data_IF_494787003967
#
_entry.id   IF_494787003967
#
_cell.length_a   1.000
_cell.length_b   1.000
_cell.length_c   1.000
_cell.angle_alpha   90.00
_cell.angle_beta   90.00
_cell.angle_gamma   90.00
#
_symmetry.space_group_name_H-M   'P 1'
#
loop_
_entity.id
_entity.type
_entity.pdbx_description
1 polymer ?
#
# COMPACT_ATOMS: atom_id res chain seq x y z
N UNK A 1 10.53 10.92 -7.12
CA UNK A 1 8.86 11.78 -7.36
C UNK A 1 8.89 11.94 -8.98
N UNK A 2 10.31 11.81 -9.72
CA UNK A 2 10.29 12.61 -11.03
C UNK A 2 9.86 11.50 -11.90
N UNK A 3 9.78 10.09 -11.09
CA UNK A 3 9.02 9.04 -11.68
C UNK A 3 7.40 8.81 -11.74
N UNK A 4 7.14 9.11 -10.47
CA UNK A 4 5.92 9.50 -10.28
C UNK A 4 4.84 10.08 -11.54
N UNK A 5 6.00 11.37 -11.56
CA UNK A 5 5.22 12.76 -12.06
C UNK A 5 5.23 12.30 -13.74
N UNK A 6 6.61 11.75 -14.20
CA UNK A 6 6.49 11.08 -15.62
C UNK A 6 4.84 10.02 -15.51
N UNK A 7 5.30 9.26 -14.60
CA UNK A 7 3.67 8.20 -14.91
C UNK A 7 2.22 9.27 -14.73
N UNK A 8 2.36 10.28 -14.20
CA UNK A 8 1.16 11.55 -14.15
C UNK A 8 1.05 11.91 -15.97
N UNK A 9 1.93 12.29 -16.46
CA UNK A 9 2.29 13.03 -17.61
C UNK A 9 1.75 11.98 -18.68
N UNK A 10 1.95 10.95 -18.55
CA UNK A 10 1.21 9.24 -19.09
C UNK A 10 -0.06 8.92 -18.68
N UNK A 11 -0.47 9.73 -18.13
CA UNK A 11 -1.97 9.13 -17.44
C UNK A 11 -2.16 7.98 -16.70
N UNK A 12 -0.92 6.77 -16.55
CA UNK A 12 -0.84 6.31 -15.45
C UNK A 12 -1.48 6.70 -14.16
N UNK A 13 -0.68 7.66 -13.90
CA UNK A 13 -1.42 7.93 -12.23
C UNK A 13 -2.23 9.05 -12.32
N UNK A 14 -2.73 9.26 -11.09
CA UNK A 14 -3.40 10.90 -11.37
C UNK A 14 -2.94 11.62 -10.26
N UNK A 15 -3.29 12.98 -10.25
CA UNK A 15 -2.51 13.92 -8.83
C UNK A 15 -3.90 13.77 -7.98
N UNK A 16 -3.36 13.38 -6.48
CA UNK A 16 -4.97 13.94 -5.95
C UNK A 16 -4.08 14.32 -4.84
N UNK A 17 -4.58 15.02 -3.77
CA UNK A 17 -3.81 15.64 -2.80
C UNK A 17 -4.41 14.52 -1.53
N UNK A 18 -3.15 14.80 -0.94
CA UNK A 18 -3.65 13.55 0.42
C UNK A 18 -5.11 13.86 1.33
N UNK A 19 -6.04 12.91 1.58
CA UNK A 19 -6.85 13.15 2.25
C UNK A 19 -6.30 12.14 3.97
N UNK A 20 -6.46 12.72 4.76
CA UNK A 20 -5.87 11.63 6.54
C UNK A 20 -7.64 10.79 6.45
N UNK A 21 -8.61 11.15 6.09
CA UNK A 21 -9.81 10.21 6.63
C UNK A 21 -9.40 8.88 5.99
N UNK A 22 -9.18 9.01 4.86
CA UNK A 22 -9.16 8.55 3.40
C UNK A 22 -8.06 7.46 3.67
N UNK A 23 -6.85 7.78 4.43
CA UNK A 23 -5.38 7.31 4.45
C UNK A 23 -5.87 6.61 5.96
N UNK A 24 -6.24 7.38 6.85
CA UNK A 24 -6.69 6.20 8.01
C UNK A 24 -7.76 5.12 7.82
N UNK A 25 -8.25 4.92 6.93
CA UNK A 25 -8.98 4.09 6.31
C UNK A 25 -8.60 2.92 5.95
N UNK A 26 -7.40 3.38 4.99
CA UNK A 26 -6.23 1.80 4.49
C UNK A 26 -5.87 1.70 5.04
N UNK A 27 -5.53 1.80 6.08
CA UNK A 27 -4.24 1.70 6.89
C UNK A 27 -5.06 0.55 7.83
N UNK A 28 -6.42 1.22 8.32
CA UNK A 28 -7.11 0.30 8.87
C UNK A 28 -7.56 -1.25 8.34
N UNK A 29 -7.79 -0.95 6.69
CA UNK A 29 -8.25 -1.85 5.79
C UNK A 29 -7.02 -3.08 5.31
N UNK A 30 -6.05 -2.47 5.86
CA UNK A 30 -4.64 -3.10 5.57
C UNK A 30 -4.40 -4.23 6.76
N UNK A 31 -4.26 -3.60 8.03
CA UNK A 31 -4.28 -4.11 9.63
C UNK A 31 -5.12 -4.92 9.76
N UNK A 32 -6.50 -4.75 9.60
CA UNK A 32 -7.64 -6.19 9.30
C UNK A 32 -7.21 -6.99 8.43
N UNK A 33 -7.04 -7.28 6.96
CA UNK A 33 -6.45 -8.55 6.60
C UNK A 33 -5.16 -8.90 6.81
N UNK A 34 -4.26 -8.55 7.77
CA UNK A 34 -3.00 -8.60 8.12
C UNK A 34 -3.18 -9.81 9.17
N UNK A 35 -4.18 -9.02 10.11
CA UNK A 35 -4.87 -9.76 11.39
C UNK A 35 -5.37 -10.82 10.96
N UNK A 36 -6.49 -10.98 9.75
CA UNK A 36 -7.29 -11.86 9.29
C UNK A 36 -6.64 -12.95 8.79
N UNK A 37 -5.38 -12.94 8.29
CA UNK A 37 -4.65 -13.68 7.35
C UNK A 37 -4.26 -14.41 8.41
N UNK A 38 -4.08 -14.54 9.46
CA UNK A 38 -3.25 -15.01 10.48
C UNK A 38 -4.23 -15.91 11.48
N UNK A 39 -5.73 -15.85 11.09
CA UNK A 39 -6.74 -17.01 11.47
C UNK A 39 -6.75 -18.51 11.29
N UNK A 40 -6.79 -19.03 12.51
CA UNK A 40 -5.86 -21.06 12.22
C UNK A 40 -7.25 -21.65 11.43
N UNK A 41 -6.66 -22.32 10.38
CA UNK A 41 -7.52 -23.49 9.76
C UNK A 41 -8.31 -22.37 8.44
N UNK A 42 -7.53 -21.32 7.72
CA UNK A 42 -7.69 -20.70 6.66
C UNK A 42 -6.63 -21.36 5.66
N UNK A 43 -7.70 -21.94 4.12
CA UNK A 43 -6.46 -22.44 3.72
C UNK A 43 -5.36 -21.26 2.60
N UNK A 44 -3.85 -21.88 1.96
CA UNK A 44 -2.82 -21.38 1.57
C UNK A 44 -3.46 -19.68 0.57
N UNK A 45 -4.68 -20.48 -0.22
CA UNK A 45 -5.40 -19.15 -1.20
C UNK A 45 -5.95 -18.14 -0.13
N UNK A 46 -6.58 -18.35 0.83
CA UNK A 46 -7.01 -17.68 1.72
C UNK A 46 -5.94 -16.68 2.32
N UNK A 47 -5.21 -17.13 3.13
CA UNK A 47 -3.93 -16.46 3.68
C UNK A 47 -2.88 -15.17 2.51
N UNK A 48 -2.75 -16.02 1.40
CA UNK A 48 -2.59 -15.16 0.23
C UNK A 48 -3.32 -14.20 -0.25
N UNK A 49 -4.43 -14.07 -0.24
CA UNK A 49 -5.27 -13.44 -1.01
C UNK A 49 -5.53 -11.57 0.20
N UNK A 50 -5.44 -12.56 1.37
CA UNK A 50 -5.55 -11.27 2.43
C UNK A 50 -4.52 -10.78 2.78
N UNK A 51 -3.00 -11.20 2.98
CA UNK A 51 -2.16 -10.84 2.87
C UNK A 51 -1.37 -9.58 1.67
N UNK A 52 -2.26 -10.48 0.42
CA UNK A 52 -1.86 -9.99 -0.70
C UNK A 52 -2.82 -8.33 -0.79
N UNK A 53 -3.97 -8.49 0.36
CA UNK A 53 -5.19 -7.40 0.06
C UNK A 53 -4.32 -6.68 0.91
N UNK A 54 -3.75 -6.68 1.99
CA UNK A 54 -3.24 -6.19 3.05
C UNK A 54 -2.18 -5.26 2.26
N UNK A 55 -1.09 -5.56 1.55
CA UNK A 55 0.01 -5.47 1.16
C UNK A 55 -0.62 -3.69 0.27
N UNK A 56 -1.61 -4.48 -0.47
CA UNK A 56 -2.07 -3.63 -1.49
C UNK A 56 -3.02 -2.32 -0.99
N UNK A 57 -3.44 -2.58 0.33
CA UNK A 57 -3.92 -1.35 0.95
C UNK A 57 -3.27 -0.27 1.54
N UNK A 58 -1.55 -0.74 2.10
CA UNK A 58 -0.79 -0.25 3.04
C UNK A 58 0.24 0.18 1.73
N UNK A 59 0.07 0.13 0.29
CA UNK A 59 0.79 0.66 -0.77
C UNK A 59 0.07 1.63 -1.60
N UNK A 60 -1.31 1.54 -1.38
CA UNK A 60 -2.42 2.58 -1.71
C UNK A 60 -1.96 3.44 -1.05
N UNK A 61 -2.16 3.43 0.26
CA UNK A 61 -2.52 4.45 1.51
C UNK A 61 -0.47 4.97 1.47
N UNK A 62 0.70 4.67 1.16
CA UNK A 62 1.50 5.34 1.14
C UNK A 62 1.53 6.38 -0.48
N UNK A 63 1.09 5.83 -1.15
CA UNK A 63 0.51 6.66 -2.65
C UNK A 63 0.15 8.26 -2.46
N UNK A 64 -1.57 7.94 -1.63
CA UNK A 64 -2.36 8.45 -1.33
C UNK A 64 -1.45 9.72 -0.69
N UNK A 65 -0.94 9.44 0.11
CA UNK A 65 0.24 9.98 1.32
C UNK A 65 0.90 11.42 0.82
N UNK A 66 1.47 10.84 -0.39
CA UNK A 66 1.98 11.48 -1.35
C UNK A 66 1.52 12.23 -2.80
N UNK A 67 0.01 12.42 -2.86
CA UNK A 67 -0.54 12.95 -3.45
C UNK A 67 -1.34 12.13 -4.65
N UNK A 68 -0.49 10.88 -4.85
CA UNK A 68 -0.75 10.43 -6.18
C UNK A 68 -2.34 9.35 -5.85
N UNK A 69 -3.04 9.21 -6.69
CA UNK A 69 -3.35 7.89 -7.08
C UNK A 69 -3.55 7.32 -8.29
N UNK A 70 -3.82 5.23 -8.22
CA UNK A 70 -3.52 4.92 -9.08
C UNK A 70 -5.02 3.78 -8.79
N UNK A 71 -5.85 3.43 -9.91
CA UNK A 71 -6.93 2.45 -9.65
C UNK A 71 -6.55 0.87 -10.29
N UNK A 72 -4.96 0.99 -10.72
CA UNK A 72 -4.38 -0.05 -11.36
C UNK A 72 -3.56 -0.95 -10.23
N UNK A 73 -3.73 -2.09 -9.63
CA UNK A 73 -3.26 -2.45 -8.52
C UNK A 73 -1.44 -3.03 -8.62
N UNK A 74 -1.22 -3.36 -10.14
CA UNK A 74 -0.13 -3.47 -10.66
C UNK A 74 0.77 -2.02 -10.27
N UNK A 75 0.54 -1.17 -10.94
CA UNK A 75 0.77 0.40 -10.69
C UNK A 75 1.04 0.65 -9.25
N UNK A 76 -0.10 0.68 -8.02
CA UNK A 76 0.47 0.65 -6.99
C UNK A 76 1.67 0.03 -6.22
N UNK A 77 1.91 -1.19 -6.58
CA UNK A 77 2.77 -1.85 -6.10
C UNK A 77 4.41 -1.66 -6.69
N UNK A 78 4.04 -1.22 -8.07
CA UNK A 78 5.54 -0.48 -8.63
C UNK A 78 5.85 0.94 -8.08
N UNK A 79 4.91 1.56 -8.12
CA UNK A 79 5.00 3.32 -7.34
C UNK A 79 5.58 3.25 -5.67
N UNK A 80 5.46 1.58 -5.14
CA UNK A 80 5.94 1.53 -3.96
C UNK A 80 7.42 1.70 -3.64
N UNK A 81 8.23 1.39 -4.37
CA UNK A 81 9.71 1.68 -3.99
C UNK A 81 9.93 3.42 -4.08
N UNK A 82 8.98 3.88 -4.63
CA UNK A 82 9.19 5.58 -4.90
C UNK A 82 8.55 5.99 -3.64
N UNK A 83 7.62 5.37 -2.73
CA UNK A 83 7.34 6.11 -2.18
C UNK A 83 7.48 5.95 -0.63
N UNK A 84 7.97 4.27 -0.32
CA UNK A 84 8.61 4.22 0.96
C UNK A 84 10.49 4.86 0.96
N UNK A 85 10.70 4.79 0.05
CA UNK A 85 12.03 5.75 0.20
C UNK A 85 11.85 7.13 0.53
N UNK A 86 10.43 7.39 0.90
CA UNK A 86 10.57 9.11 1.16
C UNK A 86 10.62 9.05 2.63
N UNK A 87 11.77 10.12 3.13
CA UNK A 87 11.84 10.47 4.64
C UNK A 87 10.56 11.08 5.03
N UNK A 88 9.43 10.85 5.67
CA UNK A 88 8.49 10.87 5.99
C UNK A 88 8.56 9.91 7.38
N UNK A 89 9.02 10.18 8.60
CA UNK A 89 9.56 9.14 9.59
C UNK A 89 8.81 8.32 10.13
N UNK A 90 7.71 8.68 10.37
CA UNK A 90 6.71 7.96 11.24
C UNK A 90 5.69 7.04 10.37
N UNK A 91 4.88 7.41 9.84
CA UNK A 91 3.80 7.09 9.04
C UNK A 91 4.08 5.82 7.57
N UNK A 92 5.65 6.18 6.95
CA UNK A 92 6.32 5.48 5.95
C UNK A 92 7.03 4.32 6.60
N UNK A 93 7.50 4.81 7.92
CA UNK A 93 7.77 3.16 8.75
C UNK A 93 7.09 2.54 9.08
N UNK A 94 5.67 3.07 9.68
CA UNK A 94 4.46 2.08 9.38
C UNK A 94 4.56 0.91 8.80
N UNK A 95 4.26 1.31 7.36
CA UNK A 95 3.47 1.27 6.38
C UNK A 95 4.93 0.17 6.20
N UNK A 96 6.16 0.49 5.82
CA UNK A 96 7.74 -0.16 5.66
C UNK A 96 6.98 -1.72 6.54
N UNK A 97 7.33 -1.68 7.82
CA UNK A 97 7.13 -2.36 8.83
C UNK A 97 5.67 -3.74 8.83
N UNK A 98 5.15 -2.98 8.57
CA UNK A 98 4.24 -3.83 8.25
C UNK A 98 3.69 -4.45 6.87
N UNK A 99 4.86 -3.94 5.87
CA UNK A 99 4.97 -4.77 4.72
C UNK A 99 6.25 -5.94 4.91
N UNK A 100 6.94 -5.66 6.09
CA UNK A 100 8.04 -6.78 6.17
C UNK A 100 7.58 -8.04 6.61
N UNK A 101 6.31 -7.66 7.31
CA UNK A 101 5.77 -9.02 8.27
C UNK A 101 4.87 -9.97 7.00
N UNK A 102 4.83 -9.35 5.87
CA UNK A 102 4.04 -9.59 5.07
C UNK A 102 5.53 -10.93 3.66
N UNK A 103 6.42 -10.62 4.35
CA UNK A 103 7.69 -11.11 3.41
C UNK A 103 7.90 -12.39 3.81
N UNK A 104 7.07 -13.42 4.76
CA UNK A 104 7.08 -15.10 5.09
C UNK A 104 6.46 -15.28 4.81
N UNK A 105 5.11 -14.82 3.71
CA UNK A 105 3.91 -15.28 3.09
C UNK A 105 3.98 -14.96 1.57
N UNK A 106 5.44 -15.01 1.13
CA UNK A 106 5.73 -14.89 -0.29
C UNK A 106 7.26 -15.53 -0.52
#
# INVERSE_FOLDING_TARGET
MKELDNLVKVNQLKLEPADAKEFLGMLRAGDTKLKDSLIDGLSEDSQFSLTYGAAHAFSLAALRWHGYRSESRYLVFQCLQHTLTLKNRILVSYIYRQLSKLTHFL
#
